data_IF_271468971718
#
_entry.id   IF_271468971718
#
_cell.length_a   1.000
_cell.length_b   1.000
_cell.length_c   1.000
_cell.angle_alpha   90.00
_cell.angle_beta   90.00
_cell.angle_gamma   90.00
#
_symmetry.space_group_name_H-M   'P 1'
#
loop_
_entity.id
_entity.type
_entity.pdbx_description
1 polymer ?
#
# COMPACT_ATOMS: atom_id res chain seq x y z
N UNK A 1 -8.12 46.38 11.51
CA UNK A 1 -9.08 45.80 10.60
C UNK A 1 -8.43 45.21 9.00
N UNK A 2 -7.94 44.18 9.25
CA UNK A 2 -7.88 43.01 9.61
C UNK A 2 -6.99 42.12 9.49
N UNK A 3 -6.13 40.59 9.75
CA UNK A 3 -5.22 40.51 9.30
C UNK A 3 -5.18 38.97 9.34
N UNK A 4 -4.65 39.10 8.04
CA UNK A 4 -4.70 37.63 7.28
C UNK A 4 -3.44 37.36 6.50
N UNK A 5 -2.72 37.64 7.63
CA UNK A 5 -0.87 36.32 7.64
C UNK A 5 -1.47 35.23 6.87
N UNK A 6 -0.65 34.77 6.22
CA UNK A 6 0.10 33.52 6.51
C UNK A 6 1.03 33.24 5.83
N UNK A 7 2.67 33.29 6.18
CA UNK A 7 3.69 33.51 4.61
C UNK A 7 4.24 31.91 4.58
N UNK A 8 5.15 31.68 3.56
CA UNK A 8 6.13 30.96 3.28
C UNK A 8 6.40 29.95 3.50
N UNK A 9 6.60 29.06 1.98
CA UNK A 9 7.68 27.73 1.96
C UNK A 9 7.25 26.86 1.18
N UNK A 10 6.80 26.83 -0.05
CA UNK A 10 6.81 25.94 -1.14
C UNK A 10 7.87 24.72 -0.58
N UNK A 11 7.57 24.04 0.48
CA UNK A 11 8.71 22.63 0.76
C UNK A 11 9.04 21.36 -0.43
N UNK A 12 9.43 21.60 -1.09
CA UNK A 12 9.61 20.02 -1.61
C UNK A 12 10.14 18.51 -1.17
N UNK A 13 9.04 17.68 -1.67
CA UNK A 13 9.37 16.43 -1.88
C UNK A 13 10.19 15.47 -0.86
N UNK A 14 9.98 14.34 -0.28
CA UNK A 14 9.02 12.91 -0.70
C UNK A 14 7.75 12.62 0.52
N UNK A 15 6.61 11.98 0.20
CA UNK A 15 6.12 11.21 0.40
C UNK A 15 5.04 11.78 1.76
N UNK A 16 4.89 13.55 1.41
CA UNK A 16 4.18 14.20 2.98
C UNK A 16 2.53 14.41 2.95
N UNK A 17 2.01 14.00 2.44
CA UNK A 17 0.67 14.08 2.12
C UNK A 17 -0.55 13.61 2.68
N UNK A 18 0.11 12.36 3.82
CA UNK A 18 -0.92 11.25 4.51
C UNK A 18 -1.87 12.01 5.80
N UNK A 19 -2.73 12.24 6.20
CA UNK A 19 -3.59 12.49 7.73
C UNK A 19 -3.05 10.83 8.18
N UNK A 20 -2.90 10.58 9.30
CA UNK A 20 -2.53 9.48 10.41
C UNK A 20 -3.71 8.83 10.53
N UNK A 21 -5.18 9.37 10.06
CA UNK A 21 -6.32 8.64 10.19
C UNK A 21 -6.30 7.89 8.83
N UNK A 22 -5.79 8.59 7.73
CA UNK A 22 -5.91 7.78 6.22
C UNK A 22 -4.32 7.04 6.28
N UNK A 23 -3.67 7.10 6.75
CA UNK A 23 -2.51 5.59 7.12
C UNK A 23 -2.86 4.59 7.99
N UNK A 24 -3.54 4.98 8.75
CA UNK A 24 -4.39 3.61 9.32
C UNK A 24 -5.60 2.91 8.66
N UNK A 25 -6.64 3.79 7.97
CA UNK A 25 -6.94 3.11 7.09
C UNK A 25 -6.29 2.52 6.10
N UNK A 26 -5.22 3.22 5.27
CA UNK A 26 -4.38 2.48 4.10
C UNK A 26 -3.99 0.91 4.70
N UNK A 27 -3.50 1.35 5.82
CA UNK A 27 -2.80 0.11 6.61
C UNK A 27 -3.50 -1.19 6.66
N UNK A 28 -4.81 -0.62 7.76
CA UNK A 28 -5.36 -1.80 7.63
C UNK A 28 -6.11 -2.64 6.08
N UNK A 29 -6.30 -1.73 5.41
CA UNK A 29 -6.39 -2.47 3.71
C UNK A 29 -5.22 -3.51 3.74
N UNK A 30 -4.38 -2.83 3.70
CA UNK A 30 -3.08 -3.74 2.92
C UNK A 30 -2.65 -4.79 3.43
N UNK A 31 -3.19 -4.59 5.11
CA UNK A 31 -3.12 -5.62 6.33
C UNK A 31 -4.00 -6.74 5.75
N UNK A 32 -5.15 -6.61 5.23
CA UNK A 32 -6.18 -7.60 4.80
C UNK A 32 -6.11 -8.09 3.53
N UNK A 33 -5.22 -7.57 2.45
CA UNK A 33 -4.64 -8.34 1.29
C UNK A 33 -3.52 -9.21 1.67
N UNK A 34 -2.84 -8.38 2.43
CA UNK A 34 -1.34 -9.21 1.88
C UNK A 34 -1.17 -10.09 3.09
N UNK A 35 -2.07 -10.11 3.98
CA UNK A 35 -2.23 -11.55 4.84
C UNK A 35 -3.45 -11.81 5.37
N UNK A 36 -3.78 -12.29 3.52
CA UNK A 36 -5.47 -12.96 3.70
C UNK A 36 -4.69 -14.26 3.06
N UNK A 37 -5.32 -15.21 3.86
CA UNK A 37 -4.89 -16.91 4.37
C UNK A 37 -4.58 -17.28 2.86
N UNK A 38 -5.29 -16.99 1.57
CA UNK A 38 -4.62 -17.43 0.67
C UNK A 38 -2.80 -17.00 0.17
N UNK A 39 -2.03 -16.03 0.82
CA UNK A 39 -1.38 -15.91 0.64
C UNK A 39 -0.37 -16.45 1.41
N UNK A 40 -1.24 -17.53 2.65
CA UNK A 40 -0.18 -17.82 4.01
C UNK A 40 1.08 -18.60 3.49
N UNK A 41 1.00 -19.25 2.32
CA UNK A 41 2.38 -19.82 1.82
C UNK A 41 3.77 -18.86 1.51
N UNK A 42 3.23 -17.51 0.77
CA UNK A 42 4.27 -16.80 0.22
C UNK A 42 4.91 -16.03 1.79
N UNK A 43 3.60 -15.69 2.60
CA UNK A 43 4.01 -15.33 4.14
C UNK A 43 4.80 -15.90 4.91
N UNK A 44 4.91 -16.60 4.60
CA UNK A 44 5.90 -17.93 5.39
C UNK A 44 7.60 -17.61 5.23
N UNK A 45 7.52 -17.47 4.32
CA UNK A 45 8.90 -17.03 3.33
C UNK A 45 9.39 -15.93 2.84
N UNK A 46 8.43 -14.85 3.09
CA UNK A 46 8.76 -13.66 2.41
C UNK A 46 8.22 -12.39 3.59
N UNK A 47 8.87 -11.53 3.65
CA UNK A 47 8.97 -10.28 4.67
C UNK A 47 7.91 -9.41 4.02
N UNK A 48 6.82 -9.05 4.62
CA UNK A 48 5.70 -8.59 3.92
C UNK A 48 5.71 -7.25 4.26
N UNK A 49 7.14 -6.77 5.19
CA UNK A 49 7.22 -4.89 5.27
C UNK A 49 7.55 -4.17 4.54
N UNK A 50 8.03 -4.52 3.33
CA UNK A 50 8.42 -3.69 1.95
C UNK A 50 7.17 -3.36 1.60
N UNK A 51 6.36 -4.03 1.74
CA UNK A 51 4.98 -4.48 0.65
C UNK A 51 3.97 -3.81 1.37
N UNK A 52 3.79 -3.97 2.71
CA UNK A 52 2.91 -2.95 3.85
C UNK A 52 3.35 -1.61 3.37
N UNK A 53 4.57 -1.02 3.62
CA UNK A 53 4.77 0.59 3.89
C UNK A 53 4.50 0.93 2.31
N UNK A 54 5.06 -0.18 1.15
CA UNK A 54 4.50 0.89 -0.12
C UNK A 54 3.12 0.87 -0.43
N UNK A 55 2.67 -0.32 -0.05
CA UNK A 55 1.18 0.14 -0.29
C UNK A 55 0.36 0.98 0.79
N UNK A 56 1.09 1.23 2.02
CA UNK A 56 0.42 1.84 2.97
C UNK A 56 0.65 3.48 2.48
N UNK A 57 1.66 3.64 2.28
CA UNK A 57 2.23 4.85 1.64
C UNK A 57 1.65 5.34 -0.08
N UNK A 58 1.57 4.49 -0.93
CA UNK A 58 0.79 4.66 -1.98
C UNK A 58 -0.91 4.88 -1.75
N UNK A 59 -1.51 4.04 -1.26
CA UNK A 59 -2.66 4.05 -0.71
C UNK A 59 -3.15 5.22 -0.42
N UNK A 60 -3.02 5.46 0.64
CA UNK A 60 -2.53 6.79 1.69
C UNK A 60 -1.94 8.07 0.66
N UNK A 61 -1.67 8.53 0.03
CA UNK A 61 -0.87 9.19 -1.11
C UNK A 61 -2.38 9.42 -2.26
N UNK A 62 -3.00 8.62 -2.80
CA UNK A 62 -4.16 8.29 -3.67
C UNK A 62 -5.22 8.18 -3.09
N UNK A 63 -5.48 7.94 -1.90
CA UNK A 63 -7.18 8.15 -1.48
C UNK A 63 -7.69 6.90 -1.77
N UNK A 64 -7.09 5.88 -1.37
CA UNK A 64 -7.84 4.74 -1.78
C UNK A 64 -8.17 3.67 -3.09
N UNK A 65 -7.47 4.24 -3.98
CA UNK A 65 -7.20 3.72 -5.41
C UNK A 65 -7.19 2.28 -5.05
N UNK A 66 -7.54 1.39 -5.95
CA UNK A 66 -7.49 -0.22 -5.92
C UNK A 66 -6.19 -0.66 -6.31
N UNK A 67 -5.41 0.31 -7.18
CA UNK A 67 -4.26 0.21 -7.97
C UNK A 67 -3.25 0.14 -7.20
N UNK A 68 -2.95 0.83 -5.70
CA UNK A 68 -2.22 0.34 -4.96
C UNK A 68 -1.83 -0.95 -4.26
N UNK A 69 -3.04 -1.20 -4.04
CA UNK A 69 -3.31 -2.73 -3.64
C UNK A 69 -3.01 -3.81 -4.46
N UNK A 70 -3.29 -3.34 -5.62
CA UNK A 70 -3.10 -4.50 -7.08
C UNK A 70 -1.71 -4.16 -7.13
N UNK A 71 -0.81 -3.12 -7.18
CA UNK A 71 0.62 -3.02 -6.95
C UNK A 71 1.32 -3.95 -6.23
N UNK A 72 1.28 -3.47 -4.68
CA UNK A 72 1.37 -4.55 -3.60
C UNK A 72 1.43 -6.18 -3.74
N UNK A 73 0.05 -6.29 -4.60
CA UNK A 73 -0.17 -8.16 -4.67
C UNK A 73 0.84 -8.00 -5.90
N UNK A 74 0.84 -7.48 -6.78
CA UNK A 74 1.97 -7.78 -8.26
C UNK A 74 3.16 -8.23 -7.91
N UNK A 75 3.77 -7.31 -6.91
CA UNK A 75 4.90 -7.05 -6.51
C UNK A 75 5.05 -8.09 -5.32
N UNK A 76 4.36 -8.89 -4.52
CA UNK A 76 3.75 -9.43 -3.50
C UNK A 76 4.22 -10.87 -4.41
N UNK A 77 3.15 -10.90 -5.13
CA UNK A 77 3.22 -12.19 -6.19
C UNK A 77 4.41 -12.28 -6.88
N UNK A 78 5.23 -11.53 -7.61
CA UNK A 78 6.42 -11.76 -8.51
C UNK A 78 7.25 -11.99 -7.73
N UNK A 79 7.56 -11.77 -5.80
CA UNK A 79 8.35 -12.30 -4.87
C UNK A 79 8.25 -13.27 -4.52
N UNK A 80 6.61 -13.65 -4.32
CA UNK A 80 6.44 -15.31 -4.11
C UNK A 80 7.45 -16.62 -5.36
N UNK A 81 6.85 -15.68 -5.94
CA UNK A 81 7.30 -16.59 -7.61
C UNK A 81 8.96 -16.72 -7.49
N UNK A 82 9.28 -15.74 -7.28
CA UNK A 82 11.31 -15.72 -7.69
C UNK A 82 11.47 -16.58 -6.13
N UNK A 83 10.83 -17.20 -5.12
CA UNK A 83 10.96 -18.27 -3.89
C UNK A 83 10.68 -19.63 -4.70
N UNK A 84 10.41 -19.53 -6.13
CA UNK A 84 9.63 -20.99 -6.29
C UNK A 84 8.39 -21.13 -5.69
N UNK A 85 7.32 -20.57 -4.64
CA UNK A 85 6.24 -20.77 -4.55
C UNK A 85 5.23 -19.80 -5.87
N UNK A 86 3.89 -20.68 -5.67
CA UNK A 86 2.85 -20.33 -6.35
C UNK A 86 1.86 -19.38 -5.66
N UNK A 87 2.10 -18.01 -6.10
CA UNK A 87 0.83 -17.60 -5.46
C UNK A 87 -0.65 -17.56 -6.07
N UNK A 88 -1.79 -17.12 -4.73
CA UNK A 88 -2.84 -17.04 -5.16
C UNK A 88 -3.32 -16.54 -6.54
N UNK A 89 -4.39 -16.99 -6.95
CA UNK A 89 -5.26 -16.30 -7.61
C UNK A 89 -5.81 -15.25 -7.60
N UNK A 90 -4.93 -14.04 -7.69
CA UNK A 90 -5.61 -12.72 -6.89
C UNK A 90 -6.05 -11.83 -7.69
N UNK A 91 -5.63 -12.12 -8.60
CA UNK A 91 -6.42 -10.80 -9.78
C UNK A 91 -7.45 -11.52 -10.49
N UNK A 92 -8.35 -10.43 -10.81
CA UNK A 92 -9.62 -10.95 -11.82
C UNK A 92 -10.55 -9.80 -12.57
N UNK A 93 -11.38 -10.25 -13.03
CA UNK A 93 -12.14 -9.10 -13.99
C UNK A 93 -12.99 -8.25 -13.15
N UNK A 94 -12.96 -8.08 -12.12
CA UNK A 94 -13.92 -6.79 -10.84
C UNK A 94 -12.54 -6.26 -9.73
N UNK A 95 -11.58 -7.22 -10.24
CA UNK A 95 -10.20 -7.00 -8.55
C UNK A 95 -9.41 -6.98 -9.29
N UNK A 96 -8.96 -5.88 -9.64
CA UNK A 96 -7.11 -6.09 -10.52
C UNK A 96 -7.56 -7.04 -11.64
#
# INVERSE_FOLDING_TARGET
VDEQQIPAEQQENPSGNCRATDLLRAREKCEAVLRAPAWAQCASQIDLTPFLVGCTNTLCEFGGLYHALCNALQAFGAACQSQGLKPPLWRNSSFC
#
